data_IF_823040053671
#
_entry.id   IF_823040053671
#
_cell.length_a   1.000
_cell.length_b   1.000
_cell.length_c   1.000
_cell.angle_alpha   90.00
_cell.angle_beta   90.00
_cell.angle_gamma   90.00
#
_symmetry.space_group_name_H-M   'P 1'
#
loop_
_entity.id
_entity.type
_entity.pdbx_description
1 polymer ?
#
# COMPACT_ATOMS: atom_id res chain seq x y z
N UNK A 1 -15.61 31.48 -52.80
CA UNK A 1 -15.15 31.93 -51.94
C UNK A 1 -15.27 31.26 -50.19
N UNK A 2 -16.58 30.77 -50.18
CA UNK A 2 -17.26 30.40 -48.61
C UNK A 2 -16.15 28.74 -48.35
N UNK A 3 -16.59 28.08 -49.29
CA UNK A 3 -16.02 26.94 -49.19
C UNK A 3 -14.38 26.71 -49.11
N UNK A 4 -13.87 27.29 -50.55
CA UNK A 4 -12.71 27.65 -49.95
C UNK A 4 -11.82 28.08 -48.35
N UNK A 5 -12.50 29.40 -47.91
CA UNK A 5 -11.87 29.56 -46.91
C UNK A 5 -11.96 28.52 -45.72
N UNK A 6 -13.43 27.43 -45.84
CA UNK A 6 -13.49 26.51 -45.20
C UNK A 6 -12.02 25.41 -45.02
N UNK A 7 -12.31 24.60 -46.48
CA UNK A 7 -11.36 24.52 -46.44
C UNK A 7 -9.36 24.75 -46.23
N UNK A 8 -9.47 26.02 -46.17
CA UNK A 8 -7.61 26.50 -45.69
C UNK A 8 -7.90 26.89 -44.33
N UNK A 9 -9.16 26.66 -43.57
CA UNK A 9 -9.35 26.47 -42.32
C UNK A 9 -9.20 25.46 -41.65
N UNK A 10 -9.44 24.00 -42.30
CA UNK A 10 -9.14 22.79 -41.79
C UNK A 10 -7.66 22.27 -41.91
N UNK A 11 -7.34 22.71 -43.12
CA UNK A 11 -6.03 22.47 -43.32
C UNK A 11 -5.36 23.32 -42.63
N UNK A 12 -4.92 24.20 -41.90
CA UNK A 12 -4.67 25.16 -41.20
C UNK A 12 -4.60 24.13 -39.71
N UNK A 13 -5.96 23.87 -39.48
CA UNK A 13 -6.02 23.20 -38.25
C UNK A 13 -5.41 22.02 -38.07
N UNK A 14 -5.30 20.76 -39.05
CA UNK A 14 -4.76 19.94 -39.72
C UNK A 14 -3.38 19.98 -39.34
N UNK A 15 -2.58 20.88 -40.06
CA UNK A 15 -1.00 21.42 -39.75
C UNK A 15 -1.11 22.23 -38.49
N UNK A 16 -2.09 22.68 -37.73
CA UNK A 16 -1.36 22.94 -36.29
C UNK A 16 -1.68 21.97 -34.99
N UNK A 17 -2.32 20.69 -35.40
CA UNK A 17 -2.81 19.22 -34.72
C UNK A 17 -1.38 18.82 -34.93
N UNK A 18 -0.76 18.60 -36.20
CA UNK A 18 0.38 17.89 -36.82
C UNK A 18 2.00 18.45 -36.15
N UNK A 19 1.56 19.25 -36.22
CA UNK A 19 3.27 20.71 -35.44
C UNK A 19 2.73 20.48 -33.85
N UNK A 20 1.64 20.94 -33.42
CA UNK A 20 1.77 20.41 -31.92
C UNK A 20 1.99 19.27 -31.81
N UNK A 21 1.71 17.95 -32.03
CA UNK A 21 1.86 16.88 -31.90
C UNK A 21 3.33 16.18 -32.16
N UNK A 22 3.90 17.06 -33.08
CA UNK A 22 5.46 16.93 -33.56
C UNK A 22 6.20 17.62 -32.97
N UNK A 23 5.50 18.59 -32.21
CA UNK A 23 7.05 19.91 -31.23
C UNK A 23 6.08 19.50 -30.08
N UNK A 24 5.19 19.35 -29.75
CA UNK A 24 4.60 18.62 -28.06
C UNK A 24 5.56 17.06 -28.21
N UNK A 25 6.10 16.71 -29.38
CA UNK A 25 7.18 15.42 -28.93
C UNK A 25 8.13 15.29 -27.84
N UNK A 26 7.61 15.37 -26.35
CA UNK A 26 8.43 15.32 -25.05
C UNK A 26 7.62 14.44 -24.36
N UNK A 27 6.86 13.63 -24.93
CA UNK A 27 5.93 13.06 -23.80
C UNK A 27 5.61 11.18 -23.99
N UNK A 28 6.27 10.86 -24.92
CA UNK A 28 6.81 9.50 -25.52
C UNK A 28 8.29 8.66 -24.91
N UNK A 29 8.44 9.14 -23.47
CA UNK A 29 9.70 7.91 -22.79
C UNK A 29 8.79 6.77 -22.99
N UNK A 30 9.56 5.68 -22.86
CA UNK A 30 9.07 4.33 -22.67
C UNK A 30 9.19 4.03 -21.48
N UNK A 31 7.94 4.23 -20.86
CA UNK A 31 7.12 3.56 -19.54
C UNK A 31 8.22 3.17 -18.35
N UNK A 32 9.16 3.85 -17.80
CA UNK A 32 9.47 3.89 -16.67
C UNK A 32 9.30 4.32 -15.53
N UNK A 33 7.94 3.82 -15.34
CA UNK A 33 6.99 3.89 -13.68
C UNK A 33 6.66 5.05 -13.05
N UNK A 34 5.57 5.38 -12.75
CA UNK A 34 4.74 6.27 -12.61
C UNK A 34 5.40 7.06 -11.12
N UNK A 35 6.93 7.65 -11.30
CA UNK A 35 7.57 8.49 -10.19
C UNK A 35 7.27 9.77 -10.28
N UNK A 36 6.38 9.98 -9.56
CA UNK A 36 6.05 11.62 -10.05
C UNK A 36 7.33 13.10 -9.54
N UNK A 37 6.93 13.26 -11.00
CA UNK A 37 8.37 14.10 -11.35
C UNK A 37 8.95 15.51 -9.78
N UNK A 38 7.96 15.17 -8.81
CA UNK A 38 7.95 16.12 -7.60
C UNK A 38 9.05 15.35 -6.90
N UNK A 39 8.98 14.03 -6.63
CA UNK A 39 9.48 13.07 -5.67
C UNK A 39 11.07 12.88 -5.81
N UNK A 40 11.87 13.25 -7.30
CA UNK A 40 13.06 13.27 -7.54
C UNK A 40 13.46 14.53 -7.46
N UNK A 41 12.57 15.50 -7.41
CA UNK A 41 13.43 17.15 -6.57
C UNK A 41 13.26 17.11 -5.10
N UNK A 42 12.35 16.45 -4.41
CA UNK A 42 12.66 16.37 -2.52
C UNK A 42 13.60 15.73 -2.40
N UNK A 43 13.54 14.63 -3.14
CA UNK A 43 14.77 14.08 -2.74
C UNK A 43 16.55 14.01 -2.93
N UNK A 44 16.55 14.73 -4.10
CA UNK A 44 17.70 15.72 -4.61
C UNK A 44 18.43 14.58 -5.75
N UNK A 45 17.81 13.31 -5.72
CA UNK A 45 18.13 12.25 -6.89
C UNK A 45 17.23 11.28 -7.63
N UNK A 46 17.14 11.25 -8.69
CA UNK A 46 16.38 10.18 -9.03
C UNK A 46 15.81 8.75 -8.23
N UNK A 47 14.83 8.42 -7.94
CA UNK A 47 14.67 7.28 -7.71
C UNK A 47 14.24 6.39 -8.43
N UNK A 48 15.22 5.16 -8.34
CA UNK A 48 15.03 3.94 -9.04
C UNK A 48 13.77 3.06 -8.21
N UNK A 49 13.37 2.13 -9.19
CA UNK A 49 12.39 0.91 -8.59
C UNK A 49 13.16 0.34 -6.89
N UNK A 50 11.98 0.74 -6.20
CA UNK A 50 12.35 -0.26 -4.41
C UNK A 50 11.05 -1.21 -4.67
N UNK A 51 11.01 -2.16 -5.12
CA UNK A 51 9.50 -2.59 -4.71
C UNK A 51 9.73 -3.16 -3.20
N UNK A 52 8.38 -3.81 -3.15
CA UNK A 52 8.14 -4.40 -1.23
C UNK A 52 8.60 -5.73 -1.22
N UNK A 53 8.65 -6.41 -2.43
CA UNK A 53 9.67 -7.88 -2.33
C UNK A 53 11.41 -7.56 -1.68
N UNK A 54 11.87 -6.49 -2.73
CA UNK A 54 12.75 -5.79 -2.42
C UNK A 54 13.51 -5.84 -1.21
N UNK A 55 12.69 -5.08 -0.21
CA UNK A 55 12.72 -4.46 1.12
C UNK A 55 12.44 -5.37 1.85
N UNK A 56 11.11 -6.50 1.91
CA UNK A 56 11.34 -7.78 2.71
C UNK A 56 12.62 -8.35 2.81
N UNK A 57 13.30 -8.41 1.54
CA UNK A 57 14.30 -9.44 1.32
C UNK A 57 15.43 -8.99 2.21
N UNK A 58 15.92 -8.07 2.31
CA UNK A 58 16.59 -7.02 2.77
C UNK A 58 16.28 -7.09 4.67
N UNK A 59 15.04 -6.91 4.79
CA UNK A 59 14.46 -6.93 6.21
C UNK A 59 14.89 -8.58 6.71
N UNK A 60 14.43 -9.64 5.89
CA UNK A 60 15.05 -10.76 6.55
C UNK A 60 16.18 -11.28 7.15
N UNK A 61 16.98 -11.03 5.62
CA UNK A 61 18.57 -11.27 6.18
C UNK A 61 19.16 -10.09 7.35
N UNK A 62 18.41 -8.89 7.47
CA UNK A 62 18.84 -8.09 8.51
C UNK A 62 17.57 -7.57 9.19
N UNK A 63 17.12 -8.17 10.31
CA UNK A 63 15.82 -7.60 10.76
C UNK A 63 16.21 -6.48 11.83
N UNK A 64 17.11 -6.36 12.54
CA UNK A 64 17.82 -4.78 13.48
C UNK A 64 17.63 -3.48 12.70
N UNK A 65 17.67 -3.91 11.02
CA UNK A 65 17.15 -2.18 10.20
C UNK A 65 16.49 -1.66 9.84
N UNK A 66 15.96 -0.67 9.82
CA UNK A 66 14.62 0.03 10.05
C UNK A 66 14.33 0.25 8.31
N UNK A 67 13.18 0.02 8.24
CA UNK A 67 12.42 -0.35 6.40
C UNK A 67 12.55 0.90 5.69
N UNK A 68 12.74 1.98 6.52
CA UNK A 68 12.72 3.57 6.00
C UNK A 68 14.14 3.63 5.30
N UNK A 69 15.22 3.17 6.22
CA UNK A 69 16.61 3.24 5.46
C UNK A 69 17.04 2.29 4.78
N UNK A 70 16.31 0.87 4.61
CA UNK A 70 16.42 0.06 3.55
C UNK A 70 15.61 0.37 2.59
N UNK A 71 14.63 0.84 2.62
CA UNK A 71 13.68 1.54 1.25
C UNK A 71 14.49 2.76 0.73
N UNK A 72 14.70 3.88 1.36
CA UNK A 72 15.96 5.14 0.87
C UNK A 72 16.94 4.63 0.23
N UNK A 73 18.26 3.29 0.62
CA UNK A 73 19.11 2.95 -0.19
C UNK A 73 18.33 2.05 -1.13
N UNK A 74 17.62 1.55 -1.18
CA UNK A 74 16.57 0.80 -2.63
C UNK A 74 16.70 1.93 -3.55
N UNK A 75 15.98 2.94 -3.18
CA UNK A 75 15.70 4.00 -4.36
C UNK A 75 17.22 4.68 -4.76
N UNK A 76 17.67 4.93 -4.27
CA UNK A 76 19.01 5.34 -4.92
C UNK A 76 20.14 4.26 -5.16
N UNK A 77 20.50 2.52 -5.31
CA UNK A 77 20.74 1.91 -5.31
C UNK A 77 20.17 0.67 -6.52
N UNK A 78 18.78 0.60 -6.29
CA UNK A 78 18.17 0.02 -7.20
C UNK A 78 18.37 -1.44 -6.86
N UNK A 79 19.13 -2.03 -5.72
CA UNK A 79 19.04 -3.43 -5.83
C UNK A 79 19.43 -3.71 -4.77
N UNK A 80 18.96 -4.81 -4.50
CA UNK A 80 19.25 -5.60 -2.97
C UNK A 80 20.61 -6.46 -2.89
N UNK A 81 21.15 -6.88 -3.94
CA UNK A 81 22.52 -7.45 -3.60
C UNK A 81 23.73 -5.75 -2.86
N UNK A 82 23.56 -4.91 -3.59
CA UNK A 82 24.20 -3.78 -3.77
C UNK A 82 24.10 -3.19 -2.27
N UNK A 83 22.58 -3.08 -1.57
CA UNK A 83 22.35 -2.67 -0.40
C UNK A 83 22.76 -3.89 0.63
N UNK A 84 22.76 -4.94 0.48
CA UNK A 84 22.95 -5.68 1.22
C UNK A 84 24.85 -5.82 1.40
N UNK A 85 25.00 -5.82 -0.13
CA UNK A 85 26.55 -5.53 0.43
C UNK A 85 27.32 -4.34 1.38
N UNK A 86 26.54 -2.97 1.01
CA UNK A 86 26.70 -1.84 1.99
C UNK A 86 26.56 -2.26 3.16
N UNK A 87 25.66 -2.84 3.55
CA UNK A 87 25.31 -3.26 5.27
C UNK A 87 26.44 -4.21 5.67
N UNK A 88 26.80 -5.22 4.63
CA UNK A 88 27.76 -6.20 5.37
C UNK A 88 29.45 -4.97 5.44
N UNK A 89 29.58 -4.04 4.77
CA UNK A 89 30.49 -3.11 4.15
C UNK A 89 30.35 -2.36 5.84
N UNK A 90 29.45 -1.65 5.86
CA UNK A 90 29.32 -0.56 6.81
C UNK A 90 28.25 -0.96 7.83
N UNK A 91 28.32 -1.97 8.13
CA UNK A 91 26.95 -2.27 9.35
C UNK A 91 26.01 -1.42 9.56
N UNK A 92 25.80 -0.69 8.74
CA UNK A 92 24.71 0.83 8.71
C UNK A 92 23.94 0.84 7.42
N UNK A 93 22.90 1.37 7.40
CA UNK A 93 22.36 2.09 6.09
C UNK A 93 22.28 3.48 6.27
N UNK A 94 22.25 4.62 5.36
CA UNK A 94 22.00 5.95 5.44
C UNK A 94 20.53 6.35 6.15
N UNK A 95 20.49 7.53 6.93
CA UNK A 95 19.75 7.68 7.48
C UNK A 95 18.74 8.69 6.56
N UNK A 96 17.47 8.52 6.74
CA UNK A 96 16.75 9.26 5.36
C UNK A 96 16.34 10.18 5.42
N UNK A 97 16.95 11.19 4.71
CA UNK A 97 16.72 12.90 5.15
C UNK A 97 15.08 13.07 5.13
N UNK A 98 14.66 14.28 6.13
CA UNK A 98 13.34 14.65 6.29
C UNK A 98 12.67 14.35 5.32
N UNK A 99 12.88 15.00 4.23
CA UNK A 99 12.57 15.39 2.58
C UNK A 99 11.47 13.82 2.66
N UNK A 100 12.13 12.55 2.62
CA UNK A 100 12.43 11.24 2.30
C UNK A 100 10.49 11.05 2.96
N UNK A 101 10.86 10.97 4.56
CA UNK A 101 9.37 11.10 5.16
C UNK A 101 8.14 12.16 4.46
N UNK A 102 8.64 12.98 3.81
CA UNK A 102 7.51 13.69 2.93
C UNK A 102 6.80 13.19 1.91
N UNK A 103 7.95 12.66 1.73
CA UNK A 103 7.61 11.96 -0.05
C UNK A 103 6.92 10.34 0.05
N UNK A 104 6.97 9.82 1.23
CA UNK A 104 6.54 8.65 1.74
C UNK A 104 5.90 9.16 2.98
N UNK A 105 4.61 9.80 3.41
CA UNK A 105 4.65 9.47 4.60
C UNK A 105 3.89 8.06 5.15
N UNK A 106 4.32 7.11 6.22
CA UNK A 106 4.44 5.99 6.60
C UNK A 106 2.62 5.74 6.97
N UNK A 107 2.10 5.70 6.18
CA UNK A 107 0.45 5.03 7.15
C UNK A 107 0.78 3.77 8.10
N UNK A 108 0.63 4.50 9.49
CA UNK A 108 0.89 3.59 10.75
C UNK A 108 -0.42 3.06 10.71
N UNK A 109 0.10 1.64 10.29
CA UNK A 109 -1.04 0.57 10.95
C UNK A 109 -0.57 -0.62 10.93
N UNK A 110 0.21 -1.18 12.15
CA UNK A 110 0.99 -2.41 12.40
C UNK A 110 2.44 -2.45 12.33
N UNK A 111 3.16 -2.01 13.12
CA UNK A 111 4.50 -2.28 13.86
C UNK A 111 4.89 -1.02 14.13
N UNK A 112 5.23 -0.66 15.72
CA UNK A 112 6.46 -0.07 16.52
C UNK A 112 5.60 -0.71 17.81
N UNK A 113 6.85 -1.93 18.28
CA UNK A 113 7.69 -2.39 19.39
C UNK A 113 9.13 -1.84 19.13
N UNK A 114 8.94 -1.07 19.87
CA UNK A 114 10.30 -0.59 20.67
C UNK A 114 12.34 -0.92 20.15
N UNK A 115 12.98 -0.08 20.61
CA UNK A 115 14.12 0.91 21.28
C UNK A 115 14.98 1.58 20.77
N UNK A 116 15.78 2.47 20.82
CA UNK A 116 16.23 3.21 22.22
C UNK A 116 16.96 4.47 22.00
N UNK A 117 17.01 5.77 23.00
CA UNK A 117 17.94 6.53 23.01
C UNK A 117 18.64 7.77 22.19
N UNK A 118 18.87 8.82 22.69
CA UNK A 118 18.56 9.74 23.21
C UNK A 118 18.53 11.47 23.38
N UNK A 119 18.55 11.78 24.45
CA UNK A 119 18.76 13.20 24.37
C UNK A 119 17.73 14.61 24.47
N UNK A 120 17.17 15.01 25.34
CA UNK A 120 17.43 15.70 26.64
C UNK A 120 16.04 16.35 27.84
N UNK A 121 16.72 16.11 28.78
CA UNK A 121 15.36 16.60 29.99
C UNK A 121 14.90 18.25 29.95
N UNK A 122 13.42 18.53 29.58
CA UNK A 122 13.36 19.33 30.14
C UNK A 122 11.45 19.40 30.61
N UNK A 123 11.42 19.33 31.95
CA UNK A 123 10.04 19.10 32.47
C UNK A 123 9.49 20.60 33.10
N UNK A 124 8.62 20.73 32.71
CA UNK A 124 7.17 21.38 32.28
C UNK A 124 7.14 22.47 32.18
N UNK A 125 7.08 24.10 31.84
CA UNK A 125 6.00 25.09 31.56
C UNK A 125 4.56 25.33 30.98
N UNK A 126 3.32 25.06 32.22
CA UNK A 126 1.92 24.88 32.27
C UNK A 126 1.64 25.93 30.37
N UNK A 127 0.83 25.64 29.93
CA UNK A 127 0.79 26.41 28.71
C UNK A 127 -0.93 25.65 28.17
N UNK A 128 -1.79 26.32 28.64
CA UNK A 128 -3.08 26.13 28.27
C UNK A 128 -3.20 25.91 26.68
N UNK A 129 -3.58 24.83 26.20
CA UNK A 129 -3.82 24.19 24.97
C UNK A 129 -5.35 24.38 25.03
N UNK A 130 -6.01 25.51 24.12
CA UNK A 130 -7.56 25.16 23.98
C UNK A 130 -7.82 23.96 23.49
N UNK A 131 -9.15 22.96 23.33
CA UNK A 131 -9.07 21.94 23.41
C UNK A 131 -9.46 21.45 22.23
N UNK A 132 -8.34 21.19 21.69
CA UNK A 132 -8.42 20.31 19.79
C UNK A 132 -9.89 19.78 20.43
N UNK A 133 -10.84 19.86 19.22
CA UNK A 133 -12.26 18.92 19.03
C UNK A 133 -11.56 17.53 19.25
N UNK A 134 -11.95 16.81 20.29
CA UNK A 134 -11.66 15.65 20.37
C UNK A 134 -12.31 14.57 19.24
N UNK A 135 -11.96 13.19 18.92
CA UNK A 135 -12.29 12.23 17.78
C UNK A 135 -13.38 12.20 18.06
N UNK A 136 -14.23 11.99 19.21
CA UNK A 136 -15.82 12.06 19.01
C UNK A 136 -16.36 13.12 19.16
N UNK A 137 -16.16 14.44 19.10
CA UNK A 137 -16.89 15.39 18.56
C UNK A 137 -16.60 15.86 16.74
N UNK A 138 -15.00 15.33 16.42
CA UNK A 138 -15.01 15.69 14.88
C UNK A 138 -15.70 14.49 14.02
N UNK A 139 -16.15 13.34 14.72
CA UNK A 139 -16.93 12.28 14.48
C UNK A 139 -18.23 12.28 14.27
N UNK A 140 -18.72 13.78 15.03
CA UNK A 140 -20.15 13.35 15.83
C UNK A 140 -20.51 12.40 16.59
N UNK A 141 -19.95 11.19 17.03
CA UNK A 141 -19.48 10.16 18.36
C UNK A 141 -20.55 10.04 19.40
N UNK A 142 -20.75 11.44 19.80
CA UNK A 142 -21.82 11.35 21.25
C UNK A 142 -22.69 11.32 20.97
N UNK A 143 -23.11 10.93 20.13
CA UNK A 143 -24.92 10.54 20.59
C UNK A 143 -24.85 8.96 20.83
N UNK A 144 -23.39 7.89 20.07
CA UNK A 144 -23.45 6.76 20.04
C UNK A 144 -22.71 6.18 21.70
N UNK A 145 -22.07 6.94 22.39
CA UNK A 145 -21.18 6.95 23.39
C UNK A 145 -22.14 7.08 25.02
N UNK A 146 -23.03 8.01 24.28
CA UNK A 146 -24.51 8.50 25.42
C UNK A 146 -25.45 7.27 25.34
N UNK A 147 -25.74 6.38 24.00
CA UNK A 147 -26.33 5.13 24.00
C UNK A 147 -25.73 4.26 25.03
N UNK A 148 -24.07 3.94 24.79
CA UNK A 148 -23.93 2.55 25.17
C UNK A 148 -24.19 2.70 26.88
N UNK A 149 -23.62 3.95 27.45
CA UNK A 149 -23.31 4.30 28.81
C UNK A 149 -24.81 3.90 29.59
N UNK A 150 -25.71 3.67 29.41
CA UNK A 150 -26.84 4.04 30.48
C UNK A 150 -27.79 2.32 29.92
N UNK A 151 -27.09 0.97 30.14
CA UNK A 151 -27.94 0.06 30.32
C UNK A 151 -27.05 -0.82 31.22
N UNK A 152 -27.31 -0.82 33.01
CA UNK A 152 -26.44 -2.11 33.28
C UNK A 152 -27.08 -3.57 32.93
N UNK A 153 -26.15 -4.35 32.52
CA UNK A 153 -26.83 -5.53 32.38
C UNK A 153 -25.14 -6.06 32.22
N UNK A 154 -24.76 -7.53 33.27
CA UNK A 154 -23.77 -7.91 34.19
C UNK A 154 -23.04 -8.47 32.70
N UNK A 155 -21.56 -8.47 32.55
CA UNK A 155 -20.89 -9.42 31.46
C UNK A 155 -20.01 -10.37 32.41
N UNK A 156 -20.30 -11.61 32.23
CA UNK A 156 -19.52 -12.31 33.57
C UNK A 156 -18.09 -12.00 33.00
N UNK A 157 -17.37 -11.76 34.01
CA UNK A 157 -15.96 -12.27 34.30
C UNK A 157 -15.51 -13.54 33.27
N UNK A 158 -14.54 -13.52 32.20
CA UNK A 158 -13.83 -14.32 31.89
C UNK A 158 -12.92 -15.05 32.65
N UNK A 159 -12.96 -15.73 33.25
CA UNK A 159 -12.42 -16.78 34.15
C UNK A 159 -11.80 -18.01 33.30
N UNK A 160 -10.86 -17.84 32.88
CA UNK A 160 -10.19 -18.78 31.74
C UNK A 160 -10.40 -20.49 32.44
N UNK A 161 -11.65 -20.88 32.53
CA UNK A 161 -11.69 -22.22 32.91
C UNK A 161 -13.17 -22.83 32.08
N UNK A 162 -13.14 -22.57 31.48
CA UNK A 162 -14.54 -23.24 30.36
C UNK A 162 -14.25 -24.15 29.67
N UNK A 163 -14.85 -25.12 29.33
CA UNK A 163 -14.83 -26.69 28.80
C UNK A 163 -14.15 -26.50 27.58
N UNK A 164 -12.89 -26.93 27.09
CA UNK A 164 -12.28 -27.31 25.57
C UNK A 164 -12.85 -28.57 25.03
N UNK A 165 -13.91 -28.24 24.05
CA UNK A 165 -14.17 -29.60 23.20
C UNK A 165 -13.17 -30.37 22.60
N UNK A 166 -13.19 -31.18 23.78
CA UNK A 166 -12.32 -32.99 22.98
C UNK A 166 -12.87 -33.10 21.95
N UNK A 167 -12.38 -32.29 20.33
CA UNK A 167 -12.82 -33.71 19.68
C UNK A 167 -11.13 -33.25 18.42
N UNK A 168 -9.87 -33.58 18.65
CA UNK A 168 -9.27 -34.22 17.57
C UNK A 168 -7.99 -34.77 17.77
N UNK A 169 -8.13 -36.33 17.91
CA UNK A 169 -6.50 -37.11 18.33
C UNK A 169 -5.72 -36.52 17.38
N UNK A 170 -4.82 -35.81 17.80
CA UNK A 170 -3.27 -35.73 16.99
C UNK A 170 -2.28 -36.81 17.52
N UNK A 171 -2.36 -37.70 16.90
CA UNK A 171 -1.48 -39.48 17.06
C UNK A 171 -0.29 -39.03 16.23
N UNK A 172 1.34 -38.92 16.52
CA UNK A 172 2.17 -38.47 16.04
C UNK A 172 3.08 -39.28 15.19
N UNK A 173 4.20 -39.16 14.42
CA UNK A 173 5.04 -39.19 14.58
C UNK A 173 6.43 -38.93 13.16
N UNK A 174 7.35 -38.66 13.48
CA UNK A 174 8.07 -38.12 12.33
C UNK A 174 8.72 -39.13 11.05
N UNK A 175 8.60 -38.19 10.04
CA UNK A 175 9.72 -38.64 8.95
C UNK A 175 9.02 -38.48 7.39
N UNK A 176 9.81 -37.87 6.74
CA UNK A 176 10.16 -38.23 4.85
C UNK A 176 9.53 -37.36 4.13
N UNK A 177 9.90 -37.15 3.20
CA UNK A 177 9.41 -36.42 1.82
C UNK A 177 9.13 -38.07 0.68
N UNK A 178 8.72 -37.60 -0.48
CA UNK A 178 7.11 -36.76 -0.80
C UNK A 178 6.51 -37.43 -1.90
N UNK A 179 5.58 -37.22 -1.68
CA UNK A 179 4.41 -37.55 -3.18
C UNK A 179 3.38 -36.93 -3.39
N UNK A 180 2.78 -36.37 -4.48
CA UNK A 180 2.28 -36.25 -5.83
C UNK A 180 0.91 -35.56 -4.72
N UNK A 181 -0.11 -34.54 -4.90
CA UNK A 181 -1.12 -33.96 -5.10
C UNK A 181 -3.01 -34.47 -4.65
N UNK A 182 -3.66 -33.51 -4.54
CA UNK A 182 -3.98 -32.59 -4.68
C UNK A 182 -4.69 -32.05 -3.32
N UNK A 183 -4.47 -31.20 -2.78
CA UNK A 183 -5.44 -30.11 -1.81
C UNK A 183 -5.92 -29.04 -2.05
N UNK A 184 -7.33 -28.87 -1.73
CA UNK A 184 -8.33 -27.78 -2.14
C UNK A 184 -7.59 -27.24 -1.37
N UNK A 185 -7.47 -25.66 -1.19
CA UNK A 185 -8.17 -24.42 -0.57
C UNK A 185 -6.62 -23.80 -0.26
N UNK A 186 -5.92 -24.14 -0.90
CA UNK A 186 -4.46 -23.36 -0.13
C UNK A 186 -4.43 -21.94 -1.43
N UNK A 187 -4.16 -20.91 -0.88
CA UNK A 187 -3.76 -19.65 -1.67
C UNK A 187 -2.75 -20.06 -2.57
N UNK A 188 -1.77 -20.97 -3.53
CA UNK A 188 -0.77 -20.77 -3.72
C UNK A 188 -0.33 -19.52 -4.13
N UNK A 189 0.66 -18.81 -3.90
CA UNK A 189 1.26 -18.00 -4.74
C UNK A 189 1.75 -18.40 -6.01
N UNK A 190 1.66 -18.27 -6.74
CA UNK A 190 2.47 -18.29 -7.96
C UNK A 190 4.10 -18.25 -8.38
N UNK A 191 5.17 -19.23 -8.66
CA UNK A 191 6.43 -19.19 -8.19
C UNK A 191 6.90 -17.94 -8.82
N UNK A 192 6.90 -17.36 -10.00
CA UNK A 192 6.94 -16.45 -11.11
C UNK A 192 6.47 -14.98 -11.57
N UNK A 193 6.77 -14.18 -11.36
CA UNK A 193 6.07 -12.45 -11.01
C UNK A 193 5.23 -12.45 -12.51
N UNK A 194 5.65 -12.85 -13.65
CA UNK A 194 4.09 -13.30 -14.68
C UNK A 194 3.02 -13.87 -14.83
N UNK A 195 3.55 -15.03 -13.71
CA UNK A 195 1.90 -16.11 -13.28
C UNK A 195 1.13 -15.30 -12.53
N UNK A 196 1.61 -14.24 -11.17
CA UNK A 196 1.26 -13.78 -10.05
C UNK A 196 0.14 -12.71 -10.88
N UNK A 197 1.10 -11.94 -11.65
CA UNK A 197 0.05 -10.69 -12.87
C UNK A 197 -1.11 -10.93 -13.25
N UNK A 198 -0.73 -12.41 -14.35
CA UNK A 198 -2.16 -13.17 -15.14
C UNK A 198 -2.76 -13.85 -13.81
N UNK A 199 -2.47 -14.56 -12.86
CA UNK A 199 -3.72 -14.43 -11.92
C UNK A 199 -4.30 -13.30 -11.34
N UNK A 200 -3.82 -12.64 -10.97
CA UNK A 200 -4.55 -11.58 -10.39
C UNK A 200 -5.21 -10.76 -11.85
N UNK A 201 -5.00 -10.66 -12.74
CA UNK A 201 -5.76 -9.70 -13.98
C UNK A 201 -7.00 -10.72 -14.07
N UNK A 202 -6.70 -12.05 -13.81
CA UNK A 202 -8.17 -12.89 -14.37
C UNK A 202 -9.14 -12.57 -12.80
N UNK A 203 -8.21 -12.69 -12.02
CA UNK A 203 -9.23 -12.33 -10.94
C UNK A 203 -10.28 -11.21 -10.71
N UNK A 204 -9.31 -10.01 -11.16
CA UNK A 204 -9.84 -8.76 -11.58
C UNK A 204 -10.94 -8.46 -13.01
N UNK A 205 -10.93 -9.72 -13.78
CA UNK A 205 -11.78 -9.72 -14.82
C UNK A 205 -13.03 -10.49 -14.60
N UNK A 206 -12.90 -11.64 -13.77
CA UNK A 206 -13.86 -12.37 -13.31
C UNK A 206 -14.98 -11.33 -11.93
N UNK A 207 -14.28 -10.27 -11.31
CA UNK A 207 -15.00 -9.47 -10.18
C UNK A 207 -15.21 -8.66 -11.16
N UNK A 208 -15.21 -7.90 -12.28
CA UNK A 208 -15.88 -6.68 -12.86
C UNK A 208 -16.52 -7.28 -13.83
N UNK A 209 -16.58 -8.98 -13.96
CA UNK A 209 -17.79 -9.46 -14.94
C UNK A 209 -19.09 -9.49 -13.99
N UNK A 210 -18.77 -9.98 -12.73
CA UNK A 210 -20.01 -10.39 -11.34
C UNK A 210 -20.60 -8.95 -10.92
N UNK A 211 -19.90 -7.87 -10.69
CA UNK A 211 -19.91 -6.53 -10.55
C UNK A 211 -21.01 -6.19 -11.44
N UNK A 212 -21.20 -6.06 -12.88
CA UNK A 212 -21.81 -5.75 -13.86
C UNK A 212 -22.89 -6.09 -14.03
N UNK A 213 -23.16 -7.98 -13.86
CA UNK A 213 -24.48 -8.69 -13.16
C UNK A 213 -24.96 -7.89 -12.65
N UNK A 214 -24.32 -7.91 -11.48
CA UNK A 214 -25.37 -7.54 -9.80
C UNK A 214 -25.89 -6.16 -10.21
N UNK A 215 -25.07 -5.20 -10.72
CA UNK A 215 -25.76 -3.94 -10.65
C UNK A 215 -27.08 -4.15 -11.94
N UNK A 216 -26.84 -4.63 -13.20
CA UNK A 216 -27.99 -5.11 -14.00
C UNK A 216 -29.35 -5.58 -13.34
N UNK A 217 -29.29 -6.46 -12.42
CA UNK A 217 -30.30 -7.20 -11.38
C UNK A 217 -30.41 -6.26 -10.42
N UNK A 218 -30.01 -5.66 -9.90
CA UNK A 218 -30.23 -4.21 -9.18
C UNK A 218 -31.10 -3.01 -9.83
N UNK A 219 -30.42 -2.77 -10.84
CA UNK A 219 -31.35 -2.20 -11.97
C UNK A 219 -32.67 -2.34 -12.21
N UNK A 220 -32.81 -3.58 -12.58
CA UNK A 220 -34.12 -4.39 -12.91
C UNK A 220 -34.84 -4.47 -12.11
N UNK A 221 -34.57 -4.48 -10.70
CA UNK A 221 -35.59 -4.91 -9.00
C UNK A 221 -35.81 -3.35 -9.04
N UNK A 222 -35.26 -2.32 -9.47
CA UNK A 222 -35.50 -1.05 -8.95
C UNK A 222 -36.41 -0.56 -10.08
N UNK A 223 -36.58 -1.22 -11.05
CA UNK A 223 -37.17 -0.54 -12.36
C UNK A 223 -39.11 -1.22 -12.34
N UNK A 224 -38.71 -2.92 -11.94
CA UNK A 224 -39.69 -3.55 -11.17
C UNK A 224 -40.48 -3.05 -9.98
N UNK A 225 -39.91 -1.81 -9.57
CA UNK A 225 -40.68 -1.89 -8.47
C UNK A 225 -40.87 -0.31 -7.98
N UNK A 226 -41.14 0.44 -9.67
CA UNK A 226 -41.94 1.51 -9.95
C UNK A 226 -42.54 0.97 -11.11
#
# INVERSE_FOLDING_TARGET
MEAEIVNVIIAVAVIYFVVKWATSGGANSPAGTPGNPDIAKILGFKPKRATPEMIASVRAAFPDIPTDNIHYDLLRTGSVETTVNRLLERGFLDAPPPAYRRAFPVTTALDERASTASSASKQPTKAQSAPMPSLIQRFQLQSKVSSDGSAGDEVPAWDGTGPIPSAAKGKGRAGSTPVTAPATGAAVWEATSEKREESLQKRKEAMILAARQRLLEKQAASKASS
#
